data_IF_870217073495
#
_entry.id   IF_870217073495
#
_cell.length_a   1.000
_cell.length_b   1.000
_cell.length_c   1.000
_cell.angle_alpha   90.00
_cell.angle_beta   90.00
_cell.angle_gamma   90.00
#
_symmetry.space_group_name_H-M   'P 1'
#
loop_
_entity.id
_entity.type
_entity.pdbx_description
1 polymer ?
#
# COMPACT_ATOMS: atom_id res chain seq x y z
N UNK A 1 -29.38 9.61 -0.54
CA UNK A 1 -28.53 9.81 -1.69
C UNK A 1 -29.35 8.68 -2.57
N UNK A 2 -29.94 8.94 -3.73
CA UNK A 2 -30.26 7.52 -4.49
C UNK A 2 -29.02 6.34 -5.10
N UNK A 3 -29.98 5.30 -5.18
CA UNK A 3 -28.70 4.32 -5.75
C UNK A 3 -28.15 4.31 -6.89
N UNK A 4 -26.86 4.05 -6.71
CA UNK A 4 -26.33 4.23 -8.47
C UNK A 4 -26.31 2.49 -9.16
N UNK A 5 -26.57 2.29 -9.52
CA UNK A 5 -26.08 0.86 -10.28
C UNK A 5 -24.99 0.53 -10.83
N UNK A 6 -23.67 0.43 -10.46
CA UNK A 6 -22.72 -0.07 -10.83
C UNK A 6 -22.53 -1.00 -12.49
N UNK A 7 -22.19 -0.93 -13.35
CA UNK A 7 -22.06 -1.48 -14.29
C UNK A 7 -20.67 -2.26 -14.75
N UNK A 8 -19.97 -3.13 -14.79
CA UNK A 8 -18.55 -3.56 -15.39
C UNK A 8 -18.48 -4.56 -15.04
N UNK A 9 -17.18 -4.90 -15.54
CA UNK A 9 -16.11 -6.13 -14.81
C UNK A 9 -15.82 -5.84 -13.76
N UNK A 10 -16.00 -7.50 -12.60
CA UNK A 10 -15.27 -7.90 -11.46
C UNK A 10 -14.47 -8.49 -11.64
N UNK A 11 -12.98 -7.77 -11.65
CA UNK A 11 -11.48 -8.73 -11.92
C UNK A 11 -10.88 -9.30 -10.64
N UNK A 12 -9.85 -9.79 -10.50
CA UNK A 12 -8.77 -9.87 -9.48
C UNK A 12 -9.11 -9.40 -8.47
N UNK A 13 -9.08 -9.87 -7.31
CA UNK A 13 -9.26 -9.21 -6.10
C UNK A 13 -10.18 -8.20 -5.84
N UNK A 14 -11.70 -8.23 -6.71
CA UNK A 14 -12.37 -7.47 -7.34
C UNK A 14 -12.28 -5.67 -7.62
N UNK A 15 -11.16 -5.45 -8.12
CA UNK A 15 -10.63 -4.89 -8.99
C UNK A 15 -12.02 -4.13 -9.90
N UNK A 16 -12.54 -3.19 -9.75
CA UNK A 16 -14.04 -3.12 -11.24
C UNK A 16 -13.03 -1.97 -12.31
N UNK A 17 -13.81 -2.67 -13.53
CA UNK A 17 -13.81 -2.15 -14.46
C UNK A 17 -14.87 -2.28 -15.61
N UNK A 18 -15.25 -0.32 -15.71
CA UNK A 18 -14.59 0.75 -15.27
C UNK A 18 -14.18 0.45 -13.89
N UNK A 19 -13.53 1.52 -12.87
CA UNK A 19 -13.48 1.99 -11.37
C UNK A 19 -14.90 2.42 -11.10
N UNK A 20 -15.72 1.73 -9.77
CA UNK A 20 -16.89 1.98 -9.24
C UNK A 20 -16.22 3.28 -8.30
N UNK A 21 -17.38 4.01 -8.23
CA UNK A 21 -17.19 5.32 -7.28
C UNK A 21 -17.41 4.82 -6.09
N UNK A 22 -16.28 5.17 -5.32
CA UNK A 22 -16.75 4.76 -3.72
C UNK A 22 -16.74 6.02 -2.91
N UNK A 23 -16.73 6.31 -1.90
CA UNK A 23 -16.23 7.74 -0.64
C UNK A 23 -15.10 7.34 -0.71
N UNK A 24 -14.41 8.36 -0.81
CA UNK A 24 -12.87 8.45 -0.47
C UNK A 24 -12.43 8.97 0.13
N UNK A 25 -13.42 9.84 1.18
CA UNK A 25 -13.28 10.38 2.52
C UNK A 25 -13.17 12.31 1.45
N UNK A 26 -13.34 13.29 2.47
CA UNK A 26 -13.69 14.48 2.09
C UNK A 26 -12.44 15.20 0.67
N UNK A 27 -11.17 14.30 0.35
CA UNK A 27 -10.25 15.06 -0.20
C UNK A 27 -9.62 13.91 -1.43
N UNK A 28 -10.20 12.35 -0.85
CA UNK A 28 -9.23 11.75 -1.83
C UNK A 28 -7.85 11.47 -2.19
N UNK A 29 -7.07 12.04 -1.13
CA UNK A 29 -5.93 12.07 -1.48
C UNK A 29 -4.81 10.88 -1.78
N UNK A 30 -5.05 10.67 -2.91
CA UNK A 30 -3.93 9.44 -3.26
C UNK A 30 -2.87 9.96 -4.08
N UNK A 31 -3.06 11.13 -5.10
CA UNK A 31 -1.56 11.42 -6.18
C UNK A 31 -0.65 11.97 -5.05
N UNK A 32 -1.10 13.21 -4.08
CA UNK A 32 0.36 14.02 -3.52
C UNK A 32 1.47 12.99 -3.15
N UNK A 33 1.42 11.99 -2.25
CA UNK A 33 2.48 11.01 -2.43
C UNK A 33 2.92 10.38 -3.47
N UNK A 34 2.29 10.42 -4.22
CA UNK A 34 3.25 9.50 -6.10
C UNK A 34 3.69 10.79 -6.66
N UNK A 35 2.98 11.93 -6.29
CA UNK A 35 3.87 13.12 -7.24
C UNK A 35 5.15 13.14 -6.46
N UNK A 36 5.13 13.47 -5.52
CA UNK A 36 6.32 13.51 -4.51
C UNK A 36 7.44 12.38 -4.91
N UNK A 37 7.17 11.07 -4.97
CA UNK A 37 8.07 10.09 -5.54
C UNK A 37 8.63 10.56 -6.82
N UNK A 38 7.59 10.65 -7.69
CA UNK A 38 7.99 10.45 -9.21
C UNK A 38 8.85 12.07 -9.72
N UNK A 39 8.89 13.02 -8.55
CA UNK A 39 9.63 13.93 -8.39
C UNK A 39 11.35 14.04 -8.53
N UNK A 40 11.45 12.22 -7.60
CA UNK A 40 12.71 12.17 -7.46
C UNK A 40 13.38 11.77 -8.45
N UNK A 41 15.00 12.40 -9.25
CA UNK A 41 15.56 11.75 -10.02
C UNK A 41 16.07 9.95 -9.71
N UNK A 42 15.99 9.47 -11.04
CA UNK A 42 16.27 8.07 -10.67
C UNK A 42 15.74 7.48 -9.68
N UNK A 43 14.40 7.78 -9.12
CA UNK A 43 13.40 6.66 -8.62
C UNK A 43 12.74 6.33 -9.47
N UNK A 44 12.41 5.02 -9.64
CA UNK A 44 11.11 4.22 -10.36
C UNK A 44 9.81 3.81 -9.65
N UNK A 45 8.76 4.60 -10.03
CA UNK A 45 7.48 4.25 -8.95
C UNK A 45 6.42 3.30 -9.46
N UNK A 46 6.82 1.84 -9.28
CA UNK A 46 6.03 1.11 -9.65
C UNK A 46 5.02 1.14 -8.57
N UNK A 47 3.25 0.39 -8.80
CA UNK A 47 2.38 0.18 -8.33
C UNK A 47 1.73 -1.20 -8.39
N UNK A 48 1.76 -1.46 -7.65
CA UNK A 48 0.94 -3.19 -6.93
C UNK A 48 -0.66 -2.83 -7.68
N UNK A 49 -1.11 -4.36 -8.28
CA UNK A 49 -2.18 -4.30 -8.58
C UNK A 49 -3.33 -4.20 -7.95
N UNK A 50 -3.58 -4.23 -6.61
CA UNK A 50 -4.45 -3.36 -5.75
C UNK A 50 -4.07 -1.65 -5.34
N UNK A 51 -4.00 -1.20 -5.65
CA UNK A 51 -3.72 0.35 -5.70
C UNK A 51 -5.38 1.17 -5.38
N UNK A 52 -5.13 2.36 -4.55
CA UNK A 52 -5.96 3.38 -4.11
C UNK A 52 -7.19 2.98 -3.46
N UNK A 53 -8.19 2.79 -3.78
CA UNK A 53 -9.68 2.28 -3.27
C UNK A 53 -9.73 0.48 -3.00
N UNK A 54 -8.57 -0.15 -4.05
CA UNK A 54 -8.37 -1.33 -3.79
C UNK A 54 -7.06 -1.88 -2.94
N UNK A 55 -6.57 -0.79 -2.43
CA UNK A 55 -5.43 -1.49 -1.37
C UNK A 55 -5.53 -1.85 -0.47
N UNK A 56 -5.05 -3.15 -0.20
CA UNK A 56 -4.87 -4.24 0.79
C UNK A 56 -4.31 -3.53 2.08
N UNK A 57 -4.86 -3.80 3.47
CA UNK A 57 -4.74 -2.90 4.76
C UNK A 57 -3.11 -3.58 5.22
N UNK A 58 -2.14 -2.82 5.78
CA UNK A 58 -1.15 -3.82 6.72
C UNK A 58 -1.70 -4.77 7.94
N UNK A 59 -3.05 -4.08 7.95
CA UNK A 59 -3.90 -5.02 9.44
C UNK A 59 -2.88 -4.40 10.99
N UNK A 60 -1.95 -3.58 10.68
CA UNK A 60 -1.80 -2.91 12.41
C UNK A 60 -2.46 -1.88 13.18
N UNK A 61 -3.04 -1.12 12.71
CA UNK A 61 -4.08 -0.39 12.95
C UNK A 61 -5.01 -0.71 13.80
N UNK A 62 -5.90 0.08 14.22
CA UNK A 62 -6.99 -0.41 15.09
C UNK A 62 -6.98 -1.09 16.19
N UNK A 63 -5.71 -1.09 17.02
CA UNK A 63 -5.76 -2.01 18.00
C UNK A 63 -5.63 -3.35 18.00
N UNK A 64 -5.70 -4.16 16.07
CA UNK A 64 -5.38 -5.29 15.57
C UNK A 64 -3.82 -5.18 16.25
N UNK A 65 -2.95 -5.09 16.05
CA UNK A 65 -1.39 -5.43 15.99
C UNK A 65 -1.84 -6.07 17.78
N UNK A 66 -1.90 -5.41 18.17
CA UNK A 66 -2.53 -5.76 20.03
C UNK A 66 -2.92 -6.67 20.19
N UNK A 67 -4.25 -6.49 20.20
CA UNK A 67 -4.75 -8.04 20.55
C UNK A 67 -5.00 -8.90 19.37
N UNK A 68 -4.76 -8.68 18.20
CA UNK A 68 -4.32 -10.30 17.08
C UNK A 68 -2.94 -10.20 16.21
N UNK A 69 -1.98 -9.73 17.08
CA UNK A 69 -0.63 -9.86 16.31
C UNK A 69 -0.45 -10.70 15.02
N UNK A 70 -0.70 -12.08 15.14
CA UNK A 70 -0.08 -13.14 13.87
C UNK A 70 -1.53 -12.91 12.95
N UNK A 71 -2.68 -12.35 12.85
CA UNK A 71 -3.55 -11.83 11.94
C UNK A 71 -2.85 -10.90 11.34
N UNK A 72 -2.33 -9.69 12.24
CA UNK A 72 -1.38 -8.40 11.33
C UNK A 72 -0.32 -8.68 10.68
N UNK A 73 0.09 -9.54 11.49
CA UNK A 73 1.84 -10.33 10.72
C UNK A 73 1.21 -11.01 9.04
N UNK A 74 0.08 -11.95 8.69
CA UNK A 74 -0.69 -12.30 7.98
C UNK A 74 -1.05 -11.45 6.76
N UNK A 75 -1.68 -10.37 7.19
CA UNK A 75 -2.68 -8.99 6.05
C UNK A 75 -0.79 -8.33 5.56
N UNK A 76 -0.23 -8.25 6.69
CA UNK A 76 1.25 -7.72 6.21
C UNK A 76 1.98 -8.53 5.25
N UNK A 77 2.17 -9.70 5.17
CA UNK A 77 2.50 -10.80 4.28
C UNK A 77 1.73 -10.74 2.73
N UNK A 78 0.63 -10.75 3.33
CA UNK A 78 -0.30 -10.77 2.01
C UNK A 78 0.24 -9.42 1.15
N UNK A 79 0.04 -8.72 1.91
CA UNK A 79 0.31 -7.28 0.89
C UNK A 79 2.16 -7.48 0.44
N UNK A 80 2.73 -7.63 1.24
CA UNK A 80 4.56 -7.97 0.76
C UNK A 80 4.62 -8.92 -0.72
N UNK A 81 3.90 -10.26 -0.13
CA UNK A 81 4.13 -11.05 -1.74
C UNK A 81 3.21 -10.21 -2.76
N UNK A 82 2.25 -9.65 -2.76
CA UNK A 82 1.62 -8.94 -3.76
C UNK A 82 2.62 -8.21 -4.58
N UNK A 83 3.82 -6.57 -3.39
CA UNK A 83 4.40 -6.41 -3.84
C UNK A 83 5.17 -7.01 -4.78
N UNK A 84 6.16 -8.12 -4.56
CA UNK A 84 6.99 -8.61 -5.42
C UNK A 84 6.07 -9.32 -6.66
N UNK A 85 5.19 -9.85 -6.54
CA UNK A 85 4.60 -10.44 -7.73
C UNK A 85 4.51 -9.63 -8.80
N UNK A 86 3.97 -8.42 -8.52
CA UNK A 86 3.22 -7.39 -9.19
C UNK A 86 4.56 -6.26 -9.76
N UNK A 87 5.54 -5.93 -9.05
CA UNK A 87 6.13 -5.27 -9.57
C UNK A 87 7.98 -5.03 -9.43
N UNK A 88 8.35 -6.07 -9.44
CA UNK A 88 9.94 -6.12 -9.04
C UNK A 88 10.10 -5.36 -8.37
N UNK A 89 9.81 -4.21 -7.77
CA UNK A 89 10.24 -3.44 -6.57
C UNK A 89 11.34 -3.95 -5.57
N UNK A 90 12.18 -3.32 -5.30
CA UNK A 90 13.53 -3.08 -4.13
C UNK A 90 12.81 -2.67 -2.61
N UNK A 91 11.73 -2.27 -2.76
CA UNK A 91 11.08 -1.21 -1.68
C UNK A 91 9.62 -1.26 -1.40
N UNK A 92 9.20 -1.32 -0.58
CA UNK A 92 7.71 -0.76 -0.12
C UNK A 92 8.19 0.28 0.60
N UNK A 93 6.98 1.49 -0.09
CA UNK A 93 7.01 2.69 0.63
C UNK A 93 5.86 3.32 1.67
N UNK A 94 5.31 3.84 2.08
CA UNK A 94 4.30 3.60 3.49
C UNK A 94 4.44 5.45 3.75
N UNK A 95 3.76 6.25 4.05
CA UNK A 95 3.31 7.39 4.95
C UNK A 95 2.33 7.23 5.99
N UNK A 96 2.45 6.08 6.73
CA UNK A 96 1.89 5.36 7.65
C UNK A 96 2.97 4.57 8.91
N UNK A 97 2.99 5.14 9.57
CA UNK A 97 4.20 4.85 11.06
C UNK A 97 3.74 3.28 11.18
N UNK A 98 2.57 3.01 11.28
CA UNK A 98 2.29 1.39 11.16
C UNK A 98 2.48 0.04 10.72
N UNK A 99 1.94 1.09 9.12
CA UNK A 99 2.41 0.12 8.06
C UNK A 99 3.97 -0.11 7.96
N UNK A 100 5.05 0.68 8.31
CA UNK A 100 6.13 0.63 8.36
C UNK A 100 6.39 -0.06 9.07
N UNK A 101 6.28 -0.27 10.43
CA UNK A 101 6.47 -1.11 11.36
C UNK A 101 6.31 -2.68 11.45
N UNK A 102 4.57 -2.66 11.02
CA UNK A 102 4.31 -4.19 10.17
C UNK A 102 4.66 -4.94 9.12
N UNK A 103 5.41 -4.15 8.30
CA UNK A 103 6.26 -4.60 7.42
C UNK A 103 7.64 -4.60 7.90
N UNK A 104 8.35 -3.68 8.61
CA UNK A 104 9.28 -3.99 8.71
C UNK A 104 9.68 -5.55 9.98
N UNK A 105 8.27 -5.74 10.48
CA UNK A 105 8.62 -7.08 11.45
C UNK A 105 8.41 -8.24 10.28
N UNK A 106 7.62 -8.39 9.23
CA UNK A 106 7.13 -9.11 8.56
C UNK A 106 8.57 -9.91 7.86
N UNK A 107 8.76 -8.32 7.02
CA UNK A 107 9.87 -8.85 6.30
C UNK A 107 11.28 -9.63 7.41
N UNK A 108 11.64 -9.33 8.49
CA UNK A 108 12.55 -9.51 9.45
C UNK A 108 12.07 -10.83 9.65
N UNK A 109 10.95 -11.19 10.06
CA UNK A 109 10.91 -12.44 10.44
C UNK A 109 10.53 -14.15 9.35
N UNK A 110 10.67 -13.21 8.21
CA UNK A 110 10.22 -14.06 6.81
C UNK A 110 11.88 -14.03 6.14
N UNK A 111 12.88 -13.68 6.37
CA UNK A 111 14.24 -13.47 6.11
C UNK A 111 13.69 -12.64 4.74
N UNK A 112 13.24 -11.78 4.43
CA UNK A 112 12.66 -11.10 2.98
C UNK A 112 13.37 -10.18 2.70
N UNK A 113 14.13 -10.23 1.04
CA UNK A 113 15.10 -8.95 1.04
C UNK A 113 14.10 -7.83 0.57
N UNK A 114 12.57 -7.60 0.78
CA UNK A 114 12.13 -6.36 0.34
C UNK A 114 12.46 -5.21 1.49
N UNK A 115 13.20 -4.15 1.05
CA UNK A 115 13.53 -3.16 1.97
C UNK A 115 11.82 -2.52 2.30
N UNK A 116 11.32 -1.86 3.49
CA UNK A 116 10.39 -0.85 3.62
C UNK A 116 10.84 0.58 4.05
N UNK A 117 10.41 1.27 3.75
CA UNK A 117 10.78 3.12 4.21
C UNK A 117 9.31 3.92 4.23
N UNK A 118 9.32 4.66 5.36
CA UNK A 118 8.49 6.00 5.35
C UNK A 118 8.88 6.93 4.02
N UNK A 119 8.28 7.34 3.61
CA UNK A 119 7.73 8.66 2.33
C UNK A 119 8.98 9.60 2.91
N UNK A 120 8.98 10.10 4.35
CA UNK A 120 10.05 10.94 4.33
C UNK A 120 11.25 10.68 4.46
N UNK A 121 11.79 9.34 5.00
CA UNK A 121 12.99 8.61 4.46
C UNK A 121 13.49 8.72 3.25
N UNK A 122 12.75 8.51 2.68
CA UNK A 122 13.06 8.59 0.89
C UNK A 122 13.15 10.40 0.09
N UNK A 123 12.61 10.87 1.29
CA UNK A 123 12.04 12.42 0.85
C UNK A 123 13.70 12.73 1.20
N UNK A 124 14.32 12.58 2.48
CA UNK A 124 15.12 12.70 3.35
C UNK A 124 16.39 12.15 1.97
N UNK A 125 16.38 11.11 1.69
CA UNK A 125 17.60 10.92 0.28
C UNK A 125 17.91 11.50 -0.43
N UNK A 126 16.76 11.73 -1.53
CA UNK A 126 16.48 12.63 -2.38
C UNK A 126 16.93 13.95 -2.42
N UNK A 127 17.22 14.33 -0.98
CA UNK A 127 18.02 15.96 -0.79
C UNK A 127 19.34 15.96 -0.08
N UNK A 128 19.83 14.63 -0.41
CA UNK A 128 21.25 14.57 0.12
C UNK A 128 22.00 14.34 -1.17
#
# INVERSE_FOLDING_TARGET
>A
EPWEHWEGRRGKYGIFDPPKKRRKGTFGAYDPARNLLKAIPGLQLEEMERRKDQAWCCGASGGVRDAFKEFALWTARERLAEARGTTGAQAIISACPYCKENFAEAIKSDGDPLQTYDIAEIMLRAIG
#
